data_IF_072802595384
#
_entry.id   IF_072802595384
#
_cell.length_a   1.000
_cell.length_b   1.000
_cell.length_c   1.000
_cell.angle_alpha   90.00
_cell.angle_beta   90.00
_cell.angle_gamma   90.00
#
_symmetry.space_group_name_H-M   'P 1'
#
loop_
_entity.id
_entity.type
_entity.pdbx_description
1 polymer ?
#
# COMPACT_ATOMS: atom_id res chain seq x y z
N UNK A 1 20.40 8.18 -11.20
CA UNK A 1 19.31 8.29 -10.07
C UNK A 1 18.25 7.74 -10.17
N UNK A 2 17.90 6.07 -10.21
CA UNK A 2 16.59 5.39 -10.47
C UNK A 2 17.33 3.97 -8.75
N UNK A 3 16.57 4.11 -7.95
CA UNK A 3 16.32 3.43 -7.28
C UNK A 3 16.15 1.91 -7.52
N UNK A 4 16.35 0.99 -7.24
CA UNK A 4 16.17 -0.51 -7.82
C UNK A 4 14.80 -0.15 -7.09
N UNK A 5 13.79 -1.23 -8.34
CA UNK A 5 12.68 -2.12 -7.53
C UNK A 5 13.12 -2.59 -6.88
N UNK A 6 13.41 -2.84 -5.64
CA UNK A 6 13.71 -4.19 -4.70
C UNK A 6 12.27 -4.57 -4.33
N UNK A 7 11.93 -5.27 -4.24
CA UNK A 7 10.86 -6.57 -3.68
C UNK A 7 9.87 -5.68 -2.62
N UNK A 8 8.77 -4.65 -3.10
CA UNK A 8 7.82 -4.09 -2.16
C UNK A 8 7.91 -4.77 -1.14
N UNK A 9 8.27 -4.27 0.02
CA UNK A 9 8.52 -4.93 1.62
C UNK A 9 6.64 -5.04 1.79
N UNK A 10 6.02 -5.87 2.21
CA UNK A 10 4.92 -5.87 2.90
C UNK A 10 4.62 -4.89 4.32
N UNK A 11 5.71 -5.10 5.05
CA UNK A 11 5.72 -4.09 6.45
C UNK A 11 5.67 -2.64 6.13
N UNK A 12 6.46 -2.43 4.88
CA UNK A 12 6.62 -0.78 4.31
C UNK A 12 4.95 -0.47 3.92
N UNK A 13 4.68 -1.06 2.97
CA UNK A 13 2.97 -1.13 2.26
C UNK A 13 2.23 -0.50 3.16
N UNK A 14 2.06 -1.64 4.70
CA UNK A 14 0.89 -1.58 5.82
C UNK A 14 1.36 0.01 6.56
N UNK A 15 2.88 0.19 6.83
CA UNK A 15 3.01 1.09 7.29
C UNK A 15 2.73 2.61 6.83
N UNK A 16 2.73 2.42 5.06
CA UNK A 16 2.08 3.60 4.63
C UNK A 16 0.60 3.72 4.75
N UNK A 17 0.01 2.72 4.61
CA UNK A 17 -1.81 2.27 4.13
C UNK A 17 -2.00 3.15 5.50
N UNK A 18 -1.48 2.88 6.36
CA UNK A 18 -1.37 3.69 7.80
C UNK A 18 -1.56 5.13 8.59
N UNK A 19 -0.61 5.50 7.17
CA UNK A 19 -0.04 7.13 7.20
C UNK A 19 -1.40 8.03 7.28
N UNK A 20 -1.46 8.82 8.28
CA UNK A 20 -2.41 10.38 7.47
C UNK A 20 -2.00 10.93 7.13
N UNK A 21 -3.38 11.50 6.48
CA UNK A 21 -2.78 12.44 5.49
C UNK A 21 -2.80 12.02 3.90
N UNK A 22 -2.31 10.44 3.75
CA UNK A 22 -1.44 9.27 2.51
C UNK A 22 -2.91 9.24 1.78
N UNK A 23 -3.10 9.27 0.44
CA UNK A 23 -4.14 8.61 -0.18
C UNK A 23 -3.71 7.05 -0.43
N UNK A 24 -4.29 6.07 -0.65
CA UNK A 24 -4.42 4.65 -1.07
C UNK A 24 -3.44 5.15 -2.41
N UNK A 25 -3.82 5.93 -3.18
CA UNK A 25 -3.31 5.86 -4.65
C UNK A 25 -1.49 6.33 -4.63
N UNK A 26 -1.61 7.72 -3.57
CA UNK A 26 0.14 7.81 -3.24
C UNK A 26 0.77 6.94 -2.82
N UNK A 27 0.04 5.67 -1.95
CA UNK A 27 0.78 5.19 -1.24
C UNK A 27 1.50 3.50 -2.33
N UNK A 28 0.25 3.34 -3.65
CA UNK A 28 0.68 2.37 -4.59
C UNK A 28 1.61 3.05 -5.50
N UNK A 29 1.74 4.40 -5.57
CA UNK A 29 2.71 5.08 -6.13
C UNK A 29 4.51 5.00 -5.63
N UNK A 30 4.25 5.40 -4.42
CA UNK A 30 5.39 5.61 -3.59
C UNK A 30 5.99 4.11 -3.27
N UNK A 31 5.38 3.13 -3.28
CA UNK A 31 6.04 2.08 -3.34
C UNK A 31 6.44 1.17 -4.65
N UNK A 32 6.32 2.22 -5.78
CA UNK A 32 6.43 1.63 -6.89
C UNK A 32 5.15 0.62 -8.09
N UNK A 33 4.11 1.14 -7.01
CA UNK A 33 3.15 0.40 -8.27
C UNK A 33 2.48 1.12 -9.30
N UNK A 34 2.45 1.05 -10.49
CA UNK A 34 1.92 2.39 -11.16
C UNK A 34 0.31 2.32 -11.31
N UNK A 35 -0.35 0.90 -10.90
CA UNK A 35 -1.76 0.85 -10.90
C UNK A 35 -2.58 0.10 -9.50
N UNK A 36 -3.46 1.20 -9.13
CA UNK A 36 -4.02 0.71 -8.55
C UNK A 36 -4.67 -0.11 -8.10
N UNK A 37 -5.10 -0.97 -9.08
CA UNK A 37 -5.56 -2.32 -9.22
C UNK A 37 -5.41 -3.45 -8.99
N UNK A 38 -3.17 -3.32 -9.37
CA UNK A 38 -2.63 -4.20 -8.90
C UNK A 38 -2.12 -4.42 -7.66
N UNK A 39 -2.09 -3.06 -7.38
CA UNK A 39 -2.12 -3.05 -5.38
C UNK A 39 -3.10 -3.39 -4.52
N UNK A 40 -4.24 -3.66 -4.95
CA UNK A 40 -5.08 -3.95 -3.98
C UNK A 40 -5.39 -5.21 -4.56
N UNK A 41 -4.99 -5.52 -5.44
CA UNK A 41 -5.02 -7.47 -5.40
C UNK A 41 -3.61 -7.69 -4.48
N UNK A 42 -2.58 -7.26 -4.41
CA UNK A 42 -1.87 -7.88 -3.98
C UNK A 42 -1.87 -7.31 -2.46
N UNK A 43 -2.06 -6.08 -2.20
CA UNK A 43 -2.28 -5.87 -0.40
C UNK A 43 -3.57 -6.68 0.04
N UNK A 44 -4.72 -7.43 -0.68
CA UNK A 44 -6.02 -8.51 -0.58
C UNK A 44 -5.14 -9.71 -0.61
N UNK A 45 -4.20 -9.62 -1.18
CA UNK A 45 -3.82 -11.16 -0.99
C UNK A 45 -2.96 -11.21 0.33
N UNK A 46 -2.36 -10.22 0.64
CA UNK A 46 -1.27 -10.07 2.02
C UNK A 46 -2.35 -9.98 3.24
N UNK A 47 -3.21 -9.17 3.27
CA UNK A 47 -4.07 -8.68 4.56
C UNK A 47 -5.31 -8.92 4.73
N UNK A 48 -6.01 -9.62 3.57
CA UNK A 48 -7.15 -10.37 3.42
C UNK A 48 -8.42 -9.54 3.36
N UNK A 49 -7.79 -8.45 2.94
CA UNK A 49 -8.79 -7.12 3.06
C UNK A 49 -8.05 -5.97 1.96
N UNK A 50 -9.28 -5.00 1.70
CA UNK A 50 -8.61 -3.83 0.69
C UNK A 50 -7.97 -2.79 1.80
N UNK A 51 -6.97 -1.86 1.00
CA UNK A 51 -5.89 -0.49 1.86
C UNK A 51 -6.92 0.20 2.54
N UNK A 52 -7.97 0.53 1.54
CA UNK A 52 -9.02 1.44 2.49
C UNK A 52 -9.78 0.85 3.83
N UNK A 53 -10.21 -0.42 3.84
CA UNK A 53 -11.12 -1.12 4.66
C UNK A 53 -9.66 -1.37 5.81
N UNK A 54 -8.30 -1.57 5.64
CA UNK A 54 -7.68 -1.81 6.35
C UNK A 54 -7.51 -0.38 7.18
N UNK A 55 -7.08 0.65 6.70
CA UNK A 55 -6.81 2.03 7.11
C UNK A 55 -7.68 2.42 8.05
N UNK A 56 -9.26 1.70 7.96
CA UNK A 56 -10.42 2.29 8.37
C UNK A 56 -10.70 1.03 9.97
N UNK A 57 -9.87 0.31 9.24
CA UNK A 57 -10.06 -0.75 11.04
C UNK A 57 -9.13 -0.27 11.80
N UNK A 58 -7.53 -0.24 11.23
CA UNK A 58 -6.54 0.51 12.44
C UNK A 58 -6.56 1.79 12.51
N UNK A 59 -7.36 2.68 12.66
CA UNK A 59 -7.73 3.38 13.33
C UNK A 59 -8.92 3.73 14.21
N UNK A 60 -9.55 2.38 14.55
CA UNK A 60 -10.56 2.19 15.88
C UNK A 60 -10.09 2.21 16.70
#
# INVERSE_FOLDING_TARGET
MMVGQGPVRHLEVVRRVLERGTTIHQVACTVGYRDLGHFDRVFRRWEGQTPSRYRCQGLS
#
